data_IF_661204790862
#
_entry.id   IF_661204790862
#
_cell.length_a   1.000
_cell.length_b   1.000
_cell.length_c   1.000
_cell.angle_alpha   90.00
_cell.angle_beta   90.00
_cell.angle_gamma   90.00
#
_symmetry.space_group_name_H-M   'P 1'
#
loop_
_entity.id
_entity.type
_entity.pdbx_description
1 polymer ?
#
# COMPACT_ATOMS: atom_id res chain seq x y z
N UNK A 1 2.64 -1.51 35.87
CA UNK A 1 0.57 -1.55 35.28
C UNK A 1 0.49 -1.53 33.89
N UNK A 2 1.22 -0.23 33.19
CA UNK A 2 1.25 0.30 31.77
C UNK A 2 1.43 -1.25 30.60
N UNK A 3 2.57 -1.70 30.85
CA UNK A 3 2.75 -2.66 30.24
C UNK A 3 2.11 -4.15 30.17
N UNK A 4 1.74 -4.19 31.68
CA UNK A 4 0.65 -5.61 31.70
C UNK A 4 -0.60 -5.31 31.15
N UNK A 5 -1.28 -3.89 31.12
CA UNK A 5 -2.37 -3.61 30.39
C UNK A 5 -2.27 -3.85 29.00
N UNK A 6 -1.17 -3.17 28.37
CA UNK A 6 -0.68 -3.36 27.19
C UNK A 6 -0.49 -4.71 26.56
N UNK A 7 0.17 -5.33 27.32
CA UNK A 7 0.23 -6.97 27.32
C UNK A 7 -1.18 -7.77 26.84
N UNK A 8 -1.87 -7.44 28.23
CA UNK A 8 -3.15 -8.04 28.05
C UNK A 8 -3.87 -7.96 26.97
N UNK A 9 -4.31 -6.35 26.48
CA UNK A 9 -4.98 -6.02 25.54
C UNK A 9 -4.33 -7.06 24.09
N UNK A 10 -2.86 -7.18 23.85
CA UNK A 10 -2.56 -7.32 22.69
C UNK A 10 -3.22 -9.12 22.60
N UNK A 11 -2.70 -9.66 23.81
CA UNK A 11 -3.44 -10.91 23.92
C UNK A 11 -5.00 -11.30 23.54
N UNK A 12 -5.90 -10.41 24.34
CA UNK A 12 -7.21 -10.69 24.36
C UNK A 12 -7.79 -10.22 22.86
N UNK A 13 -6.76 -9.17 22.09
CA UNK A 13 -6.97 -9.16 20.74
C UNK A 13 -6.95 -10.27 19.49
N UNK A 14 -5.64 -11.10 20.31
CA UNK A 14 -5.10 -11.90 19.10
C UNK A 14 -6.56 -13.39 19.42
N UNK A 15 -6.78 -13.26 21.15
CA UNK A 15 -8.15 -14.45 21.05
C UNK A 15 -8.65 -14.36 20.30
N UNK A 16 -9.54 -12.90 20.25
CA UNK A 16 -11.15 -12.52 19.75
C UNK A 16 -11.09 -12.70 18.58
N UNK A 17 -9.82 -11.42 17.80
CA UNK A 17 -9.80 -11.30 16.23
C UNK A 17 -9.27 -12.40 15.89
N UNK A 18 -8.34 -13.65 16.33
CA UNK A 18 -7.57 -14.31 15.52
C UNK A 18 -8.32 -16.09 15.67
N UNK A 19 -8.05 -16.41 17.13
CA UNK A 19 -8.60 -17.42 17.65
C UNK A 19 -10.35 -17.76 16.81
N UNK A 20 -10.82 -16.86 18.00
CA UNK A 20 -12.39 -17.14 17.95
C UNK A 20 -13.00 -17.26 16.53
N UNK A 21 -12.33 -15.85 15.74
CA UNK A 21 -12.83 -15.71 14.59
C UNK A 21 -12.86 -17.59 13.72
N UNK A 22 -11.17 -17.80 13.35
CA UNK A 22 -10.95 -18.84 13.29
C UNK A 22 -11.87 -20.40 13.12
N UNK A 23 -12.29 -20.22 14.70
CA UNK A 23 -12.93 -21.43 15.39
C UNK A 23 -14.37 -21.18 14.44
N UNK A 24 -14.96 -20.00 14.73
CA UNK A 24 -16.41 -20.15 14.25
C UNK A 24 -16.67 -19.76 12.81
N UNK A 25 -15.53 -19.72 11.94
CA UNK A 25 -15.37 -20.13 10.56
C UNK A 25 -15.35 -21.01 9.91
N UNK A 26 -14.32 -21.93 11.05
CA UNK A 26 -13.82 -23.69 10.66
C UNK A 26 -14.73 -24.53 10.51
N UNK A 27 -14.96 -25.19 9.14
CA UNK A 27 -15.94 -25.88 9.00
C UNK A 27 -15.36 -27.37 8.05
N UNK A 28 -15.47 -28.28 8.57
CA UNK A 28 -15.05 -29.64 7.93
C UNK A 28 -13.06 -29.60 7.95
N UNK A 29 -12.85 -28.66 9.39
CA UNK A 29 -11.37 -28.72 8.92
C UNK A 29 -10.84 -27.47 7.98
N UNK A 30 -11.33 -26.59 7.77
CA UNK A 30 -10.88 -25.82 6.64
C UNK A 30 -11.88 -24.34 7.12
N UNK A 31 -10.97 -23.00 6.27
CA UNK A 31 -11.66 -21.90 6.13
C UNK A 31 -11.83 -21.53 5.19
N UNK A 32 -12.50 -20.75 4.74
CA UNK A 32 -13.38 -20.25 3.38
C UNK A 32 -13.61 -18.59 3.82
N UNK A 33 -12.85 -17.77 3.50
CA UNK A 33 -12.68 -16.35 3.55
C UNK A 33 -13.80 -15.70 2.30
N UNK A 34 -14.66 -14.88 2.63
CA UNK A 34 -14.69 -14.16 1.36
C UNK A 34 -14.11 -12.87 0.62
N UNK A 35 -13.85 -13.00 -0.46
CA UNK A 35 -12.65 -12.43 -1.16
C UNK A 35 -13.35 -11.27 -2.14
N UNK A 36 -13.59 -10.10 -1.54
CA UNK A 36 -13.55 -8.90 -2.66
C UNK A 36 -12.76 -8.62 -3.44
N UNK A 37 -13.17 -8.73 -4.62
CA UNK A 37 -12.47 -8.53 -6.08
C UNK A 37 -12.03 -7.06 -6.53
N UNK A 38 -13.64 -6.75 -6.09
CA UNK A 38 -14.22 -5.38 -6.91
C UNK A 38 -14.59 -4.57 -5.13
N UNK A 39 -14.46 -2.99 -5.49
CA UNK A 39 -14.81 -1.80 -4.60
C UNK A 39 -16.55 -1.97 -4.69
N UNK A 40 -17.08 -2.64 -3.68
CA UNK A 40 -18.73 -2.52 -3.55
C UNK A 40 -18.94 -1.86 -1.89
N UNK A 41 -20.00 -1.66 -1.95
CA UNK A 41 -20.58 -0.73 -0.66
C UNK A 41 -19.93 -1.48 0.76
N UNK A 42 -19.77 -2.93 0.01
CA UNK A 42 -20.18 -3.74 0.85
C UNK A 42 -18.36 -4.10 1.38
N UNK A 43 -17.16 -4.49 0.70
CA UNK A 43 -15.73 -4.32 0.75
C UNK A 43 -15.28 -4.07 -0.87
N UNK A 44 -14.10 -4.86 -0.72
CA UNK A 44 -12.99 -4.14 -1.75
C UNK A 44 -12.63 -3.24 -1.25
N UNK A 45 -11.10 -2.93 -2.46
CA UNK A 45 -10.55 -1.79 -2.41
C UNK A 45 -10.55 -0.62 -3.76
N UNK A 46 -10.02 0.08 -3.31
CA UNK A 46 -10.29 1.62 -4.89
C UNK A 46 -9.21 1.47 -5.50
N UNK A 47 -7.76 0.31 -4.98
CA UNK A 47 -6.75 0.07 -5.81
C UNK A 47 -7.08 -1.12 -6.75
N UNK A 48 -7.89 -2.04 -6.26
CA UNK A 48 -8.12 -3.87 -6.48
C UNK A 48 -7.16 -4.55 -6.17
N UNK A 49 -6.36 -4.31 -5.32
CA UNK A 49 -6.32 -5.63 -4.31
C UNK A 49 -7.30 -6.18 -3.78
N UNK A 50 -6.97 -7.38 -3.64
CA UNK A 50 -8.22 -8.28 -2.53
C UNK A 50 -8.39 -7.70 -1.17
N UNK A 51 -9.98 -7.60 -0.72
CA UNK A 51 -9.84 -7.83 0.74
C UNK A 51 -10.78 -8.83 1.04
N UNK A 52 -10.38 -9.91 2.52
CA UNK A 52 -10.92 -10.47 2.80
C UNK A 52 -11.64 -10.27 4.01
N UNK A 53 -13.04 -11.09 4.17
CA UNK A 53 -13.72 -10.93 5.09
C UNK A 53 -14.54 -12.19 5.15
N UNK A 54 -15.09 -12.72 6.82
CA UNK A 54 -16.10 -13.14 7.49
C UNK A 54 -14.70 -15.15 6.82
N UNK A 55 -13.56 -15.47 7.56
CA UNK A 55 -12.71 -14.26 8.66
C UNK A 55 -11.95 -13.15 7.28
N UNK A 56 -10.97 -12.27 7.73
CA UNK A 56 -9.92 -11.62 7.21
C UNK A 56 -8.65 -12.05 7.25
N UNK A 57 -8.10 -12.93 6.44
CA UNK A 57 -7.00 -13.84 6.55
C UNK A 57 -6.24 -12.94 6.40
N UNK A 58 -6.08 -11.60 5.66
CA UNK A 58 -4.84 -10.71 5.20
C UNK A 58 -4.81 -9.63 6.50
N UNK A 59 -5.30 -10.13 7.75
CA UNK A 59 -4.89 -9.72 8.81
C UNK A 59 -4.07 -10.65 9.88
N UNK A 60 -3.79 -12.27 10.03
CA UNK A 60 -3.16 -12.89 10.67
C UNK A 60 -2.03 -12.14 10.91
N UNK A 61 -1.43 -12.37 11.66
CA UNK A 61 -0.13 -11.74 12.58
C UNK A 61 1.02 -12.18 12.01
N UNK A 62 2.17 -11.47 11.49
CA UNK A 62 2.93 -11.57 10.71
C UNK A 62 3.94 -11.43 11.55
N UNK A 63 4.42 -9.52 12.30
CA UNK A 63 5.31 -9.38 12.85
C UNK A 63 5.34 -9.60 14.17
N UNK A 64 4.51 -9.89 15.08
CA UNK A 64 4.75 -10.22 16.51
C UNK A 64 5.15 -11.61 16.20
N UNK A 65 6.43 -11.77 16.70
CA UNK A 65 7.52 -12.99 17.43
C UNK A 65 6.75 -14.23 17.92
N UNK A 66 6.00 -13.61 18.50
CA UNK A 66 5.54 -14.84 19.52
C UNK A 66 4.27 -15.03 18.95
N UNK A 67 2.82 -14.41 18.89
CA UNK A 67 1.71 -14.48 18.52
C UNK A 67 2.02 -14.68 17.07
N UNK A 68 2.64 -13.95 16.48
CA UNK A 68 2.23 -14.46 14.44
C UNK A 68 2.69 -16.23 14.86
N UNK A 69 3.50 -16.37 14.80
CA UNK A 69 3.54 -18.24 14.73
C UNK A 69 2.67 -18.90 15.39
N UNK A 70 2.80 -18.72 16.23
CA UNK A 70 1.42 -18.93 17.16
C UNK A 70 0.00 -19.39 16.40
N UNK A 71 -0.09 -18.68 15.84
CA UNK A 71 -1.75 -18.31 14.86
C UNK A 71 -1.21 -18.63 13.44
N UNK A 72 -0.39 -18.52 12.98
CA UNK A 72 0.18 -19.07 11.46
C UNK A 72 0.10 -20.38 12.13
N UNK A 73 0.20 -21.30 13.11
CA UNK A 73 0.47 -22.75 12.81
C UNK A 73 -0.94 -23.58 13.03
N UNK A 74 -1.75 -22.88 13.00
CA UNK A 74 -3.04 -23.37 12.74
C UNK A 74 -3.41 -23.41 11.87
N UNK A 75 -2.59 -22.96 10.91
CA UNK A 75 -3.19 -23.55 9.53
C UNK A 75 -2.10 -24.39 8.52
N UNK A 76 -1.93 -25.93 8.67
CA UNK A 76 -1.57 -26.89 8.24
C UNK A 76 -1.77 -27.18 6.61
N UNK A 77 -1.05 -27.44 6.16
CA UNK A 77 -1.56 -28.44 4.41
C UNK A 77 -2.23 -29.69 4.86
N UNK A 78 -2.90 -29.81 3.47
CA UNK A 78 -3.47 -31.10 3.66
C UNK A 78 -2.24 -32.66 3.49
N UNK A 79 -2.77 -33.43 4.22
CA UNK A 79 -1.75 -34.64 4.30
C UNK A 79 -1.05 -35.11 2.71
N UNK A 80 0.63 -34.86 2.65
CA UNK A 80 1.32 -35.17 1.41
C UNK A 80 1.25 -33.61 0.60
N UNK A 81 1.06 -32.54 1.54
CA UNK A 81 1.04 -31.66 0.76
C UNK A 81 1.97 -30.48 1.78
N UNK A 82 2.86 -29.92 1.02
CA UNK A 82 3.22 -28.20 2.04
C UNK A 82 3.13 -27.00 1.24
N UNK A 83 2.79 -25.99 2.35
CA UNK A 83 2.99 -24.84 2.11
C UNK A 83 3.91 -23.92 0.97
N UNK A 84 3.91 -23.95 -0.32
CA UNK A 84 4.94 -22.84 -0.69
C UNK A 84 4.51 -21.28 0.03
N UNK A 85 5.10 -20.44 0.11
CA UNK A 85 4.79 -18.77 0.63
C UNK A 85 5.63 -18.18 -0.92
N UNK A 86 5.41 -17.15 -1.49
CA UNK A 86 5.88 -17.15 -2.70
C UNK A 86 5.55 -14.97 -2.76
N UNK A 87 6.57 -14.35 -1.91
CA UNK A 87 6.56 -13.11 -2.10
C UNK A 87 7.38 -11.96 -3.10
N UNK A 88 6.45 -11.12 -3.91
CA UNK A 88 7.53 -10.04 -4.71
C UNK A 88 8.69 -9.29 -4.03
N UNK A 89 9.95 -9.52 -3.90
CA UNK A 89 10.95 -8.69 -3.63
C UNK A 89 10.54 -6.80 -3.50
N UNK A 90 10.05 -6.53 -2.77
CA UNK A 90 10.17 -5.07 -3.44
C UNK A 90 9.25 -4.50 -4.19
N UNK A 91 7.54 -5.26 -4.42
CA UNK A 91 7.25 -4.46 -5.29
C UNK A 91 6.62 -3.49 -6.32
N UNK A 92 6.44 -2.48 -4.99
CA UNK A 92 5.83 -1.24 -5.22
C UNK A 92 6.99 -0.13 -5.53
N UNK A 93 7.96 -0.43 -4.54
CA UNK A 93 9.72 0.56 -4.84
C UNK A 93 9.79 -0.26 -6.18
N UNK A 94 9.90 -0.97 -6.61
CA UNK A 94 10.16 -1.15 -8.48
C UNK A 94 9.28 -0.84 -9.28
N UNK A 95 7.86 -0.39 -9.03
CA UNK A 95 6.55 -0.37 -9.41
C UNK A 95 7.11 1.46 -9.84
N UNK A 96 7.34 2.31 -8.34
CA UNK A 96 7.80 4.00 -8.96
C UNK A 96 9.46 3.67 -9.40
N UNK A 97 10.37 3.06 -9.79
CA UNK A 97 11.35 3.54 -10.43
C UNK A 97 10.63 2.99 -11.15
N UNK A 98 9.84 2.15 -12.59
CA UNK A 98 9.52 1.78 -13.20
C UNK A 98 8.85 2.58 -13.82
N UNK A 99 7.61 3.54 -13.29
CA UNK A 99 7.12 4.96 -14.01
C UNK A 99 8.01 6.08 -13.86
N UNK A 100 8.90 5.89 -13.30
CA UNK A 100 9.71 6.96 -13.23
C UNK A 100 11.11 7.38 -14.46
N UNK A 101 11.09 5.64 -14.84
CA UNK A 101 12.12 5.49 -15.95
C UNK A 101 11.17 5.61 -17.23
N UNK A 102 9.83 5.47 -17.48
CA UNK A 102 8.94 5.81 -18.23
C UNK A 102 8.04 7.21 -18.72
N UNK A 103 8.61 7.91 -17.62
CA UNK A 103 8.46 9.32 -17.64
C UNK A 103 9.95 10.23 -17.94
N UNK A 104 11.22 9.23 -18.46
CA UNK A 104 12.18 9.38 -18.33
C UNK A 104 13.00 10.82 -16.89
N UNK A 105 12.76 10.20 -15.77
CA UNK A 105 12.70 11.58 -14.75
C UNK A 105 14.24 11.54 -14.05
N UNK A 106 14.64 12.61 -14.17
CA UNK A 106 16.19 12.53 -13.76
C UNK A 106 16.45 12.17 -12.23
N UNK A 107 17.13 11.07 -12.52
CA UNK A 107 18.26 10.78 -11.30
C UNK A 107 17.45 9.31 -10.79
N UNK A 108 16.52 8.67 -11.51
CA UNK A 108 15.95 7.20 -11.63
C UNK A 108 17.16 6.36 -12.28
N UNK A 109 17.99 7.03 -13.25
CA UNK A 109 18.99 5.63 -13.76
C UNK A 109 20.32 4.85 -12.90
N UNK A 110 20.59 5.30 -11.80
CA UNK A 110 21.60 5.01 -10.43
C UNK A 110 20.70 4.00 -9.60
N UNK A 111 19.10 4.05 -9.30
CA UNK A 111 18.09 3.38 -9.20
C UNK A 111 17.80 1.79 -9.77
N UNK A 112 18.11 2.18 -11.36
CA UNK A 112 17.23 0.94 -12.51
C UNK A 112 18.71 0.05 -12.68
N UNK A 113 20.10 0.56 -12.59
CA UNK A 113 21.35 -0.52 -12.52
C UNK A 113 21.79 -0.58 -11.48
N UNK A 114 21.55 -0.32 -10.29
CA UNK A 114 21.27 -1.26 -9.19
C UNK A 114 20.53 -2.32 -9.03
N UNK A 115 19.17 -2.22 -9.73
CA UNK A 115 18.01 -3.23 -9.87
C UNK A 115 18.83 -4.24 -11.06
N UNK A 116 19.55 -3.51 -11.77
CA UNK A 116 19.91 -4.99 -13.01
C UNK A 116 21.39 -5.79 -12.14
N UNK A 117 21.63 -5.38 -11.53
CA UNK A 117 23.34 -5.48 -11.32
C UNK A 117 22.91 -6.52 -9.96
N UNK A 118 21.69 -7.08 -9.54
CA UNK A 118 21.14 -7.94 -8.50
C UNK A 118 20.50 -7.58 -7.68
N UNK A 119 20.18 -7.74 -6.17
CA UNK A 119 19.37 -7.80 -4.85
C UNK A 119 19.57 -6.13 -4.52
N UNK A 120 18.76 -5.10 -5.39
CA UNK A 120 19.23 -4.02 -5.21
C UNK A 120 17.75 -3.48 -3.85
N UNK A 121 18.36 -2.95 -2.61
CA UNK A 121 17.61 -2.73 -1.49
C UNK A 121 16.80 -0.95 -1.86
N UNK A 122 15.80 -0.60 -2.97
CA UNK A 122 15.53 0.77 -2.76
C UNK A 122 15.81 1.50 -1.70
N UNK A 123 15.26 1.40 -0.49
CA UNK A 123 14.82 1.99 0.68
C UNK A 123 16.49 2.06 0.95
N UNK A 124 17.50 1.19 0.55
CA UNK A 124 19.15 1.17 1.41
C UNK A 124 20.02 2.26 0.10
N UNK A 125 19.53 2.10 -0.94
CA UNK A 125 19.66 3.05 -2.13
C UNK A 125 19.62 4.57 -2.17
N UNK A 126 18.50 4.85 -1.71
CA UNK A 126 17.39 5.98 -0.89
C UNK A 126 18.34 6.74 0.37
N UNK A 127 18.41 5.86 0.96
CA UNK A 127 19.26 5.77 2.22
C UNK A 127 20.70 6.60 2.23
N UNK A 128 21.40 6.11 1.11
CA UNK A 128 23.04 6.37 0.75
C UNK A 128 22.84 7.31 -0.44
N UNK A 129 21.94 7.83 -1.35
CA UNK A 129 21.73 9.40 -2.13
C UNK A 129 20.91 10.10 -1.01
N UNK A 130 20.21 10.00 -0.14
CA UNK A 130 19.77 10.90 0.31
C UNK A 130 20.44 11.13 1.78
N UNK A 131 21.73 10.82 2.41
CA UNK A 131 22.59 10.73 3.34
C UNK A 131 21.87 10.39 4.61
N UNK A 132 20.63 9.81 5.34
CA UNK A 132 19.80 9.28 5.86
C UNK A 132 19.81 8.06 6.22
N UNK A 133 19.86 7.89 7.40
CA UNK A 133 19.28 6.37 7.93
C UNK A 133 18.44 5.08 7.26
N UNK A 134 18.83 4.03 6.80
CA UNK A 134 17.77 3.53 6.07
C UNK A 134 16.15 3.25 7.05
N UNK A 135 16.26 3.31 7.74
CA UNK A 135 14.66 3.23 8.47
C UNK A 135 14.25 4.76 7.91
N UNK A 136 14.37 5.82 8.10
CA UNK A 136 13.79 6.54 8.49
C UNK A 136 13.89 6.68 6.51
N UNK A 137 14.87 6.64 5.57
CA UNK A 137 14.39 6.28 3.87
C UNK A 137 13.16 5.10 3.81
N UNK A 138 13.05 4.48 4.61
CA UNK A 138 11.87 3.50 4.42
C UNK A 138 10.60 4.25 5.38
N UNK A 139 10.76 4.78 5.53
CA UNK A 139 9.52 5.33 6.31
C UNK A 139 9.20 6.94 5.40
N UNK A 140 9.69 7.61 4.83
CA UNK A 140 10.20 8.82 3.73
C UNK A 140 9.07 8.32 2.69
N UNK A 141 9.88 7.07 2.09
CA UNK A 141 9.56 6.51 0.61
C UNK A 141 7.57 5.96 1.27
N UNK A 142 7.82 4.79 1.87
CA UNK A 142 6.38 4.86 2.12
C UNK A 142 5.33 5.74 2.23
N UNK A 143 5.87 7.28 3.19
CA UNK A 143 4.65 8.60 3.26
C UNK A 143 4.82 8.54 2.14
N UNK A 144 5.89 9.07 1.60
CA UNK A 144 5.32 9.69 -0.10
C UNK A 144 4.14 8.80 -1.01
N UNK A 145 4.70 7.98 -1.13
CA UNK A 145 4.13 6.59 -1.83
C UNK A 145 2.71 6.68 -1.25
N UNK A 146 2.02 7.00 0.00
CA UNK A 146 1.00 6.87 0.47
C UNK A 146 0.31 8.33 0.23
N UNK A 147 0.96 9.22 0.17
CA UNK A 147 0.38 10.73 -0.20
C UNK A 147 0.09 11.41 1.47
N UNK A 148 1.20 10.85 2.49
CA UNK A 148 1.32 11.13 3.49
C UNK A 148 2.08 12.78 3.70
N UNK A 149 1.58 13.65 4.52
CA UNK A 149 2.03 15.00 4.61
C UNK A 149 2.39 15.17 5.53
N UNK A 150 3.38 16.43 5.46
CA UNK A 150 4.91 16.74 6.78
C UNK A 150 4.57 16.18 7.67
N UNK A 151 3.27 16.41 8.52
CA UNK A 151 3.28 16.59 10.07
C UNK A 151 2.96 14.82 10.28
N UNK A 152 2.43 14.29 9.00
CA UNK A 152 2.21 12.99 9.57
C UNK A 152 4.07 12.44 9.84
N UNK A 153 4.73 12.47 8.44
CA UNK A 153 6.00 12.00 8.89
C UNK A 153 6.52 12.25 9.77
N UNK A 154 6.54 13.60 10.31
CA UNK A 154 7.37 14.11 11.38
C UNK A 154 6.92 13.22 12.94
N UNK A 155 5.61 12.97 12.77
CA UNK A 155 5.36 12.43 14.32
C UNK A 155 5.46 10.59 14.06
N UNK A 156 5.61 10.28 12.78
CA UNK A 156 6.30 8.99 12.43
C UNK A 156 7.66 8.77 12.71
N UNK A 157 8.34 9.79 12.17
CA UNK A 157 10.22 9.77 12.58
C UNK A 157 10.55 10.06 14.67
N UNK A 158 9.35 10.93 15.26
CA UNK A 158 9.23 11.48 16.38
C UNK A 158 10.64 12.92 16.27
N UNK A 159 10.69 13.35 15.20
CA UNK A 159 11.38 14.68 14.94
C UNK A 159 10.64 15.62 15.48
N UNK A 160 11.70 17.01 15.42
CA UNK A 160 10.91 18.14 15.89
C UNK A 160 10.47 18.78 14.01
N UNK A 161 9.71 19.97 14.22
CA UNK A 161 8.96 20.63 12.46
C UNK A 161 10.26 21.16 12.07
N UNK A 162 11.44 21.44 12.64
CA UNK A 162 12.82 21.75 11.50
C UNK A 162 13.40 20.50 11.06
N UNK A 163 13.70 19.76 11.54
CA UNK A 163 14.17 18.47 11.69
C UNK A 163 13.64 18.20 10.32
N UNK A 164 12.02 18.25 10.58
CA UNK A 164 11.35 17.22 9.34
C UNK A 164 11.86 18.02 7.87
N UNK A 165 11.88 18.97 8.27
CA UNK A 165 11.76 20.06 6.83
C UNK A 165 13.35 20.29 6.61
N UNK A 166 14.18 20.05 7.34
CA UNK A 166 14.97 20.08 6.49
C UNK A 166 15.71 18.34 5.71
N UNK A 167 15.62 17.36 6.66
CA UNK A 167 14.89 16.07 6.19
C UNK A 167 14.29 15.58 4.52
N UNK A 168 13.18 16.15 4.37
CA UNK A 168 12.06 16.45 3.49
C UNK A 168 12.97 17.00 2.29
N UNK A 169 13.57 18.39 2.37
CA UNK A 169 14.53 19.12 1.55
C UNK A 169 15.75 18.29 0.95
N UNK A 170 16.43 17.63 1.64
CA UNK A 170 17.75 16.64 1.79
C UNK A 170 17.03 15.62 0.36
N UNK A 171 15.95 15.13 1.21
CA UNK A 171 15.54 13.84 0.26
C UNK A 171 14.71 14.08 -1.29
N UNK A 172 14.40 15.36 -1.13
CA UNK A 172 14.09 15.66 -2.34
C UNK A 172 15.13 16.18 -3.11
N UNK A 173 16.07 16.59 -2.90
CA UNK A 173 17.11 16.85 -3.15
C UNK A 173 18.35 16.09 -4.09
N UNK A 174 18.39 15.05 -3.39
CA UNK A 174 19.33 13.58 -3.66
C UNK A 174 18.34 12.76 -4.17
N UNK A 175 16.62 12.79 -4.32
CA UNK A 175 15.95 11.38 -5.18
C UNK A 175 14.53 12.46 -5.56
N UNK A 176 14.80 13.10 -6.58
CA UNK A 176 13.99 13.96 -7.18
C UNK A 176 13.07 13.21 -7.80
N UNK A 177 13.06 11.78 -8.55
CA UNK A 177 12.37 11.11 -9.23
C UNK A 177 10.93 11.08 -8.55
N UNK A 178 10.98 10.98 -6.80
CA UNK A 178 9.85 10.70 -6.40
C UNK A 178 9.30 11.44 -6.36
N UNK A 179 9.21 12.64 -5.95
CA UNK A 179 8.44 14.00 -5.91
C UNK A 179 8.10 14.16 -7.48
N UNK A 180 8.95 14.17 -8.57
CA UNK A 180 8.28 14.68 -9.87
C UNK A 180 7.49 13.57 -10.36
N UNK A 181 7.37 12.40 -10.13
CA UNK A 181 6.44 11.07 -10.13
C UNK A 181 5.43 12.03 -9.28
N UNK A 182 5.05 12.14 -8.17
CA UNK A 182 4.41 12.25 -7.73
C UNK A 182 3.20 13.56 -8.01
N UNK A 183 4.07 14.60 -8.11
CA UNK A 183 3.28 15.71 -8.97
C UNK A 183 2.75 15.44 -10.21
N UNK A 184 3.57 14.74 -10.81
CA UNK A 184 3.00 14.63 -12.30
C UNK A 184 2.01 13.52 -12.43
N UNK A 185 1.58 12.41 -12.08
CA UNK A 185 0.61 11.59 -11.43
C UNK A 185 -0.78 12.39 -10.62
N UNK A 186 -0.37 13.10 -9.57
CA UNK A 186 -1.55 14.23 -9.48
C UNK A 186 -2.20 15.27 -10.19
N UNK A 187 -1.34 15.76 -11.00
CA UNK A 187 -1.38 16.63 -12.00
C UNK A 187 -2.34 15.64 -13.33
N UNK A 188 -2.16 14.56 -13.42
CA UNK A 188 -2.79 13.67 -13.93
C UNK A 188 -4.05 13.20 -14.07
N UNK A 189 -4.61 13.05 -12.28
CA UNK A 189 -5.43 12.58 -11.59
C UNK A 189 -6.64 13.67 -11.74
N UNK A 190 -5.65 15.24 -11.45
CA UNK A 190 -6.31 16.65 -11.73
C UNK A 190 -7.17 16.99 -12.49
N UNK A 191 -6.23 16.79 -14.03
CA UNK A 191 -6.75 17.29 -15.13
C UNK A 191 -7.92 16.13 -15.79
N UNK A 192 -7.37 14.92 -15.52
CA UNK A 192 -8.58 13.61 -16.55
C UNK A 192 -9.09 12.72 -15.31
N UNK A 193 -9.04 13.41 -14.40
CA UNK A 193 -10.36 12.50 -13.25
C UNK A 193 -10.02 11.50 -13.06
N UNK A 194 -8.51 10.62 -13.70
CA UNK A 194 -8.10 9.23 -13.51
C UNK A 194 -6.82 9.03 -13.58
N UNK A 195 -6.34 8.06 -12.90
CA UNK A 195 -4.49 7.48 -13.23
C UNK A 195 -4.91 6.05 -14.18
N UNK A 196 -4.19 5.11 -14.77
CA UNK A 196 -4.21 4.02 -15.22
C UNK A 196 -3.07 3.16 -14.56
N UNK A 197 -2.76 2.17 -14.19
CA UNK A 197 -2.39 1.10 -13.72
C UNK A 197 -1.50 0.42 -15.35
N UNK A 198 -0.29 -0.08 -14.95
CA UNK A 198 0.09 -0.66 -16.21
C UNK A 198 -0.40 -1.60 -17.11
N UNK A 199 -1.04 -2.40 -16.27
CA UNK A 199 -2.56 -3.14 -17.19
C UNK A 199 -3.56 -2.53 -17.84
N UNK A 200 -3.74 -1.06 -17.97
CA UNK A 200 -4.85 -0.30 -18.09
C UNK A 200 -6.06 -0.18 -17.42
N UNK A 201 -5.68 -0.47 -16.35
CA UNK A 201 -6.97 -0.41 -14.88
C UNK A 201 -7.17 0.75 -14.54
N UNK A 202 -8.19 1.46 -14.33
CA UNK A 202 -8.68 3.15 -14.28
C UNK A 202 -8.89 2.91 -12.91
N UNK A 203 -7.78 3.92 -11.97
CA UNK A 203 -8.11 4.77 -11.31
C UNK A 203 -8.89 5.97 -11.31
N UNK A 204 -10.33 6.02 -10.78
CA UNK A 204 -10.90 7.65 -11.07
C UNK A 204 -10.96 7.99 -9.83
N UNK A 205 -11.18 9.42 -9.88
CA UNK A 205 -11.31 10.57 -8.85
C UNK A 205 -12.49 11.83 -9.51
N UNK A 206 -13.69 10.81 -8.89
CA UNK A 206 -14.76 11.37 -9.59
C UNK A 206 -15.96 12.24 -8.69
N UNK A 207 -14.84 12.27 -7.34
CA UNK A 207 -15.46 13.32 -6.50
C UNK A 207 -15.11 14.74 -6.40
N UNK A 208 -15.78 15.90 -5.94
CA UNK A 208 -14.79 16.80 -6.11
C UNK A 208 -15.49 18.17 -4.44
N UNK A 209 -14.50 19.02 -3.91
CA UNK A 209 -14.19 19.88 -2.62
C UNK A 209 -14.06 21.13 -3.27
N UNK A 210 -14.13 22.17 -2.71
CA UNK A 210 -14.16 23.50 -2.46
C UNK A 210 -12.56 23.36 -2.48
N UNK A 211 -11.69 24.64 -3.35
CA UNK A 211 -10.81 24.77 -3.39
C UNK A 211 -10.35 25.45 -2.35
N UNK A 212 -10.52 25.43 -0.95
CA UNK A 212 -9.93 26.30 0.15
C UNK A 212 -9.61 25.61 0.82
N UNK A 213 -8.80 25.95 2.08
CA UNK A 213 -7.84 25.37 3.25
C UNK A 213 -8.91 24.92 4.05
N UNK A 214 -8.98 23.01 4.47
CA UNK A 214 -10.06 22.59 5.77
C UNK A 214 -10.06 21.27 5.07
N UNK A 215 -11.25 20.66 5.60
CA UNK A 215 -11.67 19.61 6.27
C UNK A 215 -13.02 19.58 5.22
N UNK A 216 -13.49 18.94 4.28
CA UNK A 216 -14.18 19.05 3.29
C UNK A 216 -14.96 17.74 2.82
N UNK A 217 -16.09 17.91 2.55
CA UNK A 217 -16.83 16.58 2.50
C UNK A 217 -17.05 16.36 1.00
N UNK A 218 -16.13 15.35 0.52
CA UNK A 218 -16.08 15.47 -1.11
C UNK A 218 -17.43 14.83 -1.48
N UNK A 219 -18.23 15.56 -2.58
CA UNK A 219 -19.45 15.56 -3.01
C UNK A 219 -18.90 14.81 -5.12
N UNK A 220 -20.01 14.19 -5.21
CA UNK A 220 -20.40 14.32 -6.94
C UNK A 220 -19.99 15.83 -7.39
N UNK A 221 -19.93 15.91 -8.56
CA UNK A 221 -19.26 17.10 -9.40
C UNK A 221 -20.61 18.43 -9.20
N UNK A 222 -21.86 17.84 -9.51
CA UNK A 222 -23.51 18.40 -9.50
C UNK A 222 -23.35 19.43 -8.27
N UNK A 223 -23.53 18.47 -7.02
CA UNK A 223 -23.75 18.84 -5.78
C UNK A 223 -22.61 19.40 -4.90
N UNK A 224 -21.48 19.57 -5.59
CA UNK A 224 -20.36 20.56 -5.01
C UNK A 224 -20.02 21.95 -6.02
N UNK A 225 -20.99 21.85 -7.41
CA UNK A 225 -20.77 22.62 -7.40
C UNK A 225 -22.41 23.78 -7.20
N UNK A 226 -23.10 23.02 -6.65
CA UNK A 226 -24.27 23.70 -6.20
C UNK A 226 -24.10 24.16 -4.89
N UNK A 227 -23.47 23.54 -3.91
CA UNK A 227 -22.72 23.81 -2.77
C UNK A 227 -21.42 24.71 -2.23
N UNK A 228 -20.74 24.73 -3.62
CA UNK A 228 -19.63 25.36 -3.30
C UNK A 228 -19.30 26.46 -4.23
N UNK A 229 -20.08 26.46 -5.67
CA UNK A 229 -20.21 27.25 -6.64
C UNK A 229 -18.63 26.89 -7.58
N UNK A 230 -18.18 27.63 -8.27
CA UNK A 230 -17.26 27.06 -9.47
C UNK A 230 -15.72 26.93 -8.71
N UNK A 231 -15.55 27.34 -7.87
CA UNK A 231 -14.24 26.82 -6.71
C UNK A 231 -14.03 26.05 -6.40
N UNK A 232 -14.12 24.92 -7.14
CA UNK A 232 -13.93 23.59 -6.87
C UNK A 232 -13.01 22.85 -7.90
N UNK A 233 -12.23 22.11 -6.60
CA UNK A 233 -11.44 21.06 -7.33
C UNK A 233 -11.65 19.64 -7.24
N UNK A 234 -11.05 18.47 -7.88
CA UNK A 234 -11.36 17.14 -8.31
C UNK A 234 -10.84 16.89 -6.29
N UNK A 235 -11.44 16.01 -5.44
CA UNK A 235 -11.25 15.63 -4.05
C UNK A 235 -9.69 14.63 -4.49
N UNK A 236 -9.06 14.01 -3.59
CA UNK A 236 -8.34 13.12 -3.23
C UNK A 236 -7.05 12.45 -3.82
N UNK A 237 -6.88 13.94 -4.70
CA UNK A 237 -6.13 14.11 -5.92
C UNK A 237 -4.47 13.35 -5.60
N UNK A 238 -4.40 13.93 -4.23
CA UNK A 238 -3.15 13.73 -3.69
C UNK A 238 -2.64 12.13 -3.50
N UNK A 239 -3.72 11.42 -3.55
CA UNK A 239 -3.66 9.79 -3.49
C UNK A 239 -3.17 9.40 -4.68
N UNK A 240 -3.40 9.77 -5.51
CA UNK A 240 -2.46 9.11 -7.11
C UNK A 240 -1.67 8.58 -7.37
N UNK A 241 -0.63 8.52 -6.71
CA UNK A 241 0.67 7.89 -6.89
C UNK A 241 0.10 6.29 -6.50
N UNK A 242 -0.35 6.92 -4.69
CA UNK A 242 -0.70 5.35 -4.50
C UNK A 242 -1.51 4.68 -4.76
N UNK A 243 -2.55 5.04 -5.59
CA UNK A 243 -3.62 4.33 -6.71
C UNK A 243 -2.95 3.89 -7.80
N UNK A 244 -2.09 4.62 -8.54
CA UNK A 244 -1.29 3.90 -9.32
C UNK A 244 -0.13 2.92 -9.34
N UNK A 245 0.44 2.94 -8.05
CA UNK A 245 1.15 1.93 -7.44
C UNK A 245 1.02 0.83 -7.32
N UNK A 246 0.22 1.07 -5.83
CA UNK A 246 -0.81 -0.38 -5.33
C UNK A 246 -2.13 -1.06 -6.41
N UNK A 247 -2.28 0.03 -7.01
CA UNK A 247 -3.25 -0.59 -8.20
C UNK A 247 -2.36 -1.56 -9.14
N UNK A 248 -1.17 -1.14 -10.11
CA UNK A 248 -0.11 -1.76 -10.81
C UNK A 248 0.21 -3.37 -9.94
N UNK A 249 0.57 -3.57 -8.76
CA UNK A 249 1.00 -4.34 -8.12
C UNK A 249 0.02 -5.12 -7.26
N UNK A 250 -1.15 -4.98 -7.62
CA UNK A 250 -2.72 -5.83 -7.46
C UNK A 250 -2.88 -6.17 -8.95
N UNK A 251 -2.41 -5.84 -10.08
CA UNK A 251 -2.57 -5.99 -11.13
C UNK A 251 -1.59 -7.02 -11.38
N UNK A 252 -0.46 -7.11 -11.01
CA UNK A 252 0.58 -8.09 -11.28
C UNK A 252 0.66 -9.30 -10.77
N UNK A 253 0.05 -9.17 -8.74
CA UNK A 253 -0.83 -10.31 -8.56
C UNK A 253 -1.48 -11.14 -9.24
N UNK A 254 -2.67 -10.30 -9.50
CA UNK A 254 -3.65 -11.07 -10.05
C UNK A 254 -3.19 -11.85 -11.27
N UNK A 255 -2.52 -10.97 -12.31
CA UNK A 255 -1.83 -11.61 -13.15
C UNK A 255 -1.06 -13.25 -13.06
N UNK A 256 -0.24 -12.94 -12.35
CA UNK A 256 0.83 -14.39 -11.52
C UNK A 256 -0.39 -15.64 -10.89
N UNK A 257 -1.44 -14.87 -10.07
CA UNK A 257 -2.57 -16.09 -10.09
C UNK A 257 -2.99 -16.85 -11.00
N UNK A 258 -3.18 -15.88 -12.05
CA UNK A 258 -3.73 -16.47 -13.55
C UNK A 258 -3.09 -16.98 -14.11
N UNK A 259 -1.65 -17.02 -13.95
CA UNK A 259 -0.75 -17.84 -14.71
C UNK A 259 -0.56 -18.84 -13.71
N UNK A 260 -0.08 -19.04 -12.82
CA UNK A 260 0.24 -20.15 -11.97
C UNK A 260 -1.33 -21.22 -12.03
N UNK A 261 -2.73 -20.58 -11.76
CA UNK A 261 -3.57 -21.27 -12.15
C UNK A 261 -3.41 -22.52 -13.53
N UNK A 262 -2.51 -21.60 -14.52
CA UNK A 262 -2.92 -22.37 -15.86
C UNK A 262 -1.68 -23.25 -15.86
N UNK A 263 -1.20 -23.24 -14.93
CA UNK A 263 0.08 -24.47 -14.87
C UNK A 263 -0.63 -25.08 -13.62
N UNK A 264 -1.75 -25.43 -13.40
CA UNK A 264 -2.50 -26.38 -12.57
C UNK A 264 -2.24 -26.28 -10.73
N UNK A 265 -1.37 -24.81 -10.05
CA UNK A 265 -1.24 -24.32 -9.14
C UNK A 265 -1.88 -23.30 -8.40
N UNK A 266 -2.76 -23.76 -7.77
CA UNK A 266 -4.23 -23.26 -6.98
C UNK A 266 -3.50 -22.16 -5.77
N UNK A 267 -3.20 -20.65 -5.69
CA UNK A 267 -3.33 -20.28 -4.60
C UNK A 267 -4.54 -20.27 -3.61
N UNK A 268 -4.05 -20.69 -2.24
CA UNK A 268 -4.85 -21.01 -1.32
C UNK A 268 -5.40 -19.19 -0.62
N UNK A 269 -4.17 -18.79 -0.20
CA UNK A 269 -4.65 -17.09 0.29
C UNK A 269 -3.57 -16.44 -0.38
N UNK A 270 -4.10 -15.12 -0.48
CA UNK A 270 -3.01 -13.53 -1.30
C UNK A 270 -3.21 -12.78 0.04
N UNK A 271 -2.01 -12.31 0.18
CA UNK A 271 -1.84 -11.37 1.11
C UNK A 271 -1.03 -10.02 0.56
N UNK A 272 -1.73 -9.67 -0.33
CA UNK A 272 -1.09 -8.28 -0.69
C UNK A 272 0.11 -8.56 -1.92
N UNK A 273 1.18 -8.47 -2.04
CA UNK A 273 2.34 -9.10 -2.96
C UNK A 273 2.62 -10.42 -1.92
N UNK A 274 2.29 -11.48 -1.59
CA UNK A 274 2.56 -12.69 -1.52
C UNK A 274 1.52 -13.71 -1.84
#
# INVERSE_FOLDING_TARGET
VVKQIARAREINKAHTTFIDTILKHSHKGRIHAEINQLRSDVGGTVTGRFSYANPNLQQIPARNKELGPMIRSLFIPEEGHTWGCFDYSQQEPRLVVHYAALDGLYGVQEVIDAYKDGEADFHQIVAEMADIPRSQAKTINLGLFYGMGKNKLQAELGINEDKAKDLFKQYHNRVPFVKTLMDSVMRKASNNGRVRTWLGRRCRFDLWEPNQYGIHKALPHEAALAEHGPGIRRAYTYKALNRLIQGSAADMTKKAMVELHKEGITPHIQVHDE
#
